data_IF_899038980753
#
_entry.id   IF_899038980753
#
_cell.length_a   1.000
_cell.length_b   1.000
_cell.length_c   1.000
_cell.angle_alpha   90.00
_cell.angle_beta   90.00
_cell.angle_gamma   90.00
#
_symmetry.space_group_name_H-M   'P 1'
#
loop_
_entity.id
_entity.type
_entity.pdbx_description
1 polymer ?
#
# COMPACT_ATOMS: atom_id res chain seq x y z
N UNK A 1 17.25 -25.64 -10.03
CA UNK A 1 17.20 -24.49 -10.59
C UNK A 1 18.03 -23.23 -9.78
N UNK A 2 18.64 -22.45 -10.63
CA UNK A 2 19.46 -21.69 -10.22
C UNK A 2 18.69 -19.95 -10.76
N UNK A 3 17.87 -19.41 -9.82
CA UNK A 3 17.33 -17.98 -9.75
C UNK A 3 18.71 -17.43 -9.88
N UNK A 4 18.77 -16.48 -11.19
CA UNK A 4 19.43 -15.27 -11.39
C UNK A 4 18.86 -14.42 -9.90
N UNK A 5 20.33 -13.37 -9.27
CA UNK A 5 19.28 -12.74 -8.24
C UNK A 5 19.28 -11.00 -9.34
N UNK A 6 18.27 -10.66 -8.71
CA UNK A 6 17.48 -9.33 -9.10
C UNK A 6 18.79 -8.34 -8.21
N UNK A 7 19.67 -7.35 -9.32
CA UNK A 7 20.91 -7.35 -8.74
C UNK A 7 20.50 -5.61 -7.82
N UNK A 8 19.17 -4.97 -8.31
CA UNK A 8 18.62 -3.65 -8.35
C UNK A 8 18.36 -4.16 -6.81
N UNK A 9 17.28 -4.71 -6.49
CA UNK A 9 17.04 -4.94 -5.03
C UNK A 9 17.87 -5.18 -3.85
N UNK A 10 19.00 -6.32 -4.40
CA UNK A 10 20.24 -6.85 -3.40
C UNK A 10 20.87 -5.57 -3.02
N UNK A 11 21.01 -4.51 -3.91
CA UNK A 11 21.63 -3.22 -3.60
C UNK A 11 21.30 -2.34 -2.97
N UNK A 12 19.76 -2.07 -3.00
CA UNK A 12 18.93 -1.29 -2.41
C UNK A 12 18.45 -1.85 -1.00
N UNK A 13 18.34 -2.70 -0.83
CA UNK A 13 18.27 -3.86 0.64
C UNK A 13 19.63 -3.66 1.34
N UNK A 14 20.83 -3.68 0.59
CA UNK A 14 22.22 -3.61 1.28
C UNK A 14 22.53 -2.62 2.14
N UNK A 15 21.86 -1.24 1.39
CA UNK A 15 22.31 -0.09 1.38
C UNK A 15 21.18 1.00 2.47
N UNK A 16 20.35 0.37 2.37
CA UNK A 16 19.29 1.31 2.14
C UNK A 16 19.26 1.93 3.64
N UNK A 17 19.55 1.34 4.77
CA UNK A 17 19.17 1.50 6.21
C UNK A 17 20.90 1.53 6.70
N UNK A 18 21.59 2.22 5.90
CA UNK A 18 23.23 1.86 5.65
C UNK A 18 23.86 3.70 5.39
N UNK A 19 23.00 4.05 4.92
CA UNK A 19 23.54 5.61 4.16
C UNK A 19 22.68 6.48 4.86
N UNK A 20 23.48 7.91 4.99
CA UNK A 20 22.55 9.18 5.25
C UNK A 20 22.05 9.76 4.21
N UNK A 21 22.27 9.20 2.81
CA UNK A 21 21.29 9.81 1.99
C UNK A 21 21.00 8.99 0.88
N UNK A 22 19.77 8.33 1.02
CA UNK A 22 19.42 7.26 -0.19
C UNK A 22 18.47 7.68 -1.54
N UNK A 23 20.03 7.72 -2.50
CA UNK A 23 19.55 8.67 -3.65
C UNK A 23 18.75 7.22 -4.63
N UNK A 24 18.69 5.94 -4.39
CA UNK A 24 17.79 5.10 -4.78
C UNK A 24 16.53 4.43 -4.70
N UNK A 25 15.80 5.52 -3.78
CA UNK A 25 14.06 5.34 -2.99
C UNK A 25 13.53 6.27 -3.88
N UNK A 26 12.52 5.78 -4.59
CA UNK A 26 11.48 6.45 -5.39
C UNK A 26 10.20 6.71 -4.47
N UNK A 27 10.29 5.83 -3.50
CA UNK A 27 8.92 6.27 -2.43
C UNK A 27 8.96 7.40 -1.76
N UNK A 28 7.56 8.13 -1.63
CA UNK A 28 7.42 9.31 -0.61
C UNK A 28 8.16 8.84 0.85
N UNK A 29 8.57 9.91 1.58
CA UNK A 29 9.14 9.72 3.18
C UNK A 29 7.49 9.28 3.72
N UNK A 30 8.36 8.26 4.45
CA UNK A 30 7.18 7.75 5.35
C UNK A 30 6.68 8.44 6.45
N UNK A 31 5.54 8.78 6.67
CA UNK A 31 4.39 9.67 7.44
C UNK A 31 4.17 8.18 8.93
N UNK A 32 3.40 8.54 9.61
CA UNK A 32 2.94 8.42 10.93
C UNK A 32 1.79 8.17 10.71
N UNK A 33 1.31 7.36 11.72
CA UNK A 33 -0.61 7.14 11.44
C UNK A 33 -0.77 8.16 12.33
N UNK A 34 -0.53 9.13 12.97
CA UNK A 34 -0.63 10.15 13.41
C UNK A 34 -0.59 11.52 12.50
N UNK A 35 -0.01 11.54 11.29
CA UNK A 35 -0.05 12.27 10.53
C UNK A 35 -1.02 12.15 9.54
N UNK A 36 -1.07 10.95 9.24
CA UNK A 36 -2.16 10.27 8.22
C UNK A 36 -3.60 10.34 8.55
N UNK A 37 -3.74 9.67 9.52
CA UNK A 37 -5.59 9.66 10.17
C UNK A 37 -5.59 10.77 11.58
N UNK A 38 -7.07 11.30 11.71
CA UNK A 38 -7.21 11.72 12.98
C UNK A 38 -7.60 10.66 13.76
N UNK A 39 -8.23 11.22 14.94
CA UNK A 39 -9.03 10.39 16.24
C UNK A 39 -9.87 9.62 15.90
N UNK A 40 -10.56 10.27 15.11
CA UNK A 40 -12.28 9.18 14.73
C UNK A 40 -11.61 7.97 14.00
N UNK A 41 -10.48 8.26 13.00
CA UNK A 41 -10.24 7.05 12.11
C UNK A 41 -9.67 5.62 13.18
N UNK A 42 -8.60 6.37 13.77
CA UNK A 42 -7.98 5.34 14.93
C UNK A 42 -8.96 4.99 15.99
N UNK A 43 -9.73 5.52 16.15
CA UNK A 43 -11.14 4.44 17.09
C UNK A 43 -11.94 3.97 15.94
N UNK A 44 -11.84 4.06 14.58
CA UNK A 44 -12.71 3.26 13.79
C UNK A 44 -11.89 2.20 13.58
N UNK A 45 -10.21 1.78 13.09
CA UNK A 45 -9.51 0.93 13.41
C UNK A 45 -9.64 0.14 14.30
N UNK A 46 -9.07 0.42 15.55
CA UNK A 46 -9.79 -0.52 16.93
C UNK A 46 -11.02 -1.23 17.21
N UNK A 47 -12.14 -0.44 16.26
CA UNK A 47 -13.90 -1.04 16.30
C UNK A 47 -13.51 -2.13 15.17
N UNK A 48 -12.90 -2.30 14.22
CA UNK A 48 -13.05 -2.80 13.60
C UNK A 48 -12.67 -4.38 13.69
N UNK A 49 -13.98 -5.17 13.51
CA UNK A 49 -13.25 -6.78 13.35
C UNK A 49 -12.46 -7.32 12.53
N UNK A 50 -11.96 -8.42 12.89
CA UNK A 50 -10.40 -8.89 12.45
C UNK A 50 -11.39 -10.04 11.81
N UNK A 51 -11.61 -10.06 10.63
CA UNK A 51 -12.13 -11.29 10.13
C UNK A 51 -12.23 -11.00 8.17
N UNK A 52 -12.36 -12.13 7.91
CA UNK A 52 -11.88 -12.07 6.15
C UNK A 52 -13.26 -11.45 5.59
N UNK A 53 -12.42 -10.43 4.74
CA UNK A 53 -12.54 -9.23 3.59
C UNK A 53 -13.39 -9.77 2.34
N UNK A 54 -14.03 -9.10 1.76
CA UNK A 54 -14.31 -9.05 0.23
C UNK A 54 -12.95 -9.81 -0.83
N UNK A 55 -13.41 -11.04 -1.16
CA UNK A 55 -12.05 -11.08 -2.32
C UNK A 55 -11.98 -9.96 -3.64
N UNK A 56 -12.98 -9.43 -4.17
CA UNK A 56 -12.44 -8.05 -4.80
C UNK A 56 -12.24 -7.41 -4.27
N UNK A 57 -12.46 -6.91 -2.68
CA UNK A 57 -11.99 -5.29 -2.01
C UNK A 57 -13.18 -5.00 -0.91
N UNK A 58 -13.03 -4.37 -0.47
CA UNK A 58 -14.12 -3.64 0.12
C UNK A 58 -14.95 -2.59 -0.66
N UNK A 59 -16.81 -2.80 -0.63
CA UNK A 59 -17.23 -1.45 -1.42
C UNK A 59 -16.63 -0.08 -1.34
N UNK A 60 -16.09 0.44 -0.30
CA UNK A 60 -16.45 1.32 -0.11
C UNK A 60 -14.51 1.91 -0.27
N UNK A 61 -13.42 1.01 -0.44
CA UNK A 61 -12.64 1.01 -1.14
C UNK A 61 -12.26 1.23 -2.67
N UNK A 62 -13.06 0.15 -2.84
CA UNK A 62 -12.97 -0.03 -4.75
C UNK A 62 -14.38 1.69 -5.21
N UNK A 63 -15.02 2.09 -4.89
CA UNK A 63 -16.03 3.46 -4.83
C UNK A 63 -14.59 4.41 -4.73
N UNK A 64 -14.02 4.73 -4.14
CA UNK A 64 -13.03 5.43 -3.79
C UNK A 64 -11.91 5.59 -4.56
N UNK A 65 -11.42 4.28 -5.61
CA UNK A 65 -10.34 3.99 -6.59
C UNK A 65 -11.27 4.74 -7.70
N UNK A 66 -12.52 4.17 -7.60
CA UNK A 66 -13.35 4.19 -8.92
C UNK A 66 -13.43 5.66 -9.26
N UNK A 67 -13.40 6.84 -8.05
CA UNK A 67 -13.81 8.39 -8.04
C UNK A 67 -12.77 8.71 -8.65
N UNK A 68 -11.09 7.92 -9.05
CA UNK A 68 -10.63 8.95 -9.40
C UNK A 68 -10.24 8.56 -11.13
N UNK A 69 -11.32 7.57 -11.64
CA UNK A 69 -11.29 7.59 -13.14
C UNK A 69 -12.33 7.72 -13.93
N UNK A 70 -12.22 8.29 -14.56
CA UNK A 70 -13.54 9.48 -15.48
C UNK A 70 -14.29 7.94 -16.13
N UNK A 71 -15.53 7.90 -15.59
CA UNK A 71 -16.45 6.90 -16.18
C UNK A 71 -15.85 5.56 -16.07
N UNK A 72 -15.36 5.18 -14.80
CA UNK A 72 -15.48 3.87 -13.91
C UNK A 72 -15.90 4.32 -13.44
N UNK A 73 -16.53 2.49 -12.33
CA UNK A 73 -17.88 1.97 -11.61
C UNK A 73 -16.88 0.94 -10.51
N UNK A 74 -17.11 0.71 -9.43
CA UNK A 74 -16.91 -0.28 -9.01
C UNK A 74 -16.81 -1.56 -9.37
N UNK A 75 -17.51 -1.74 -10.47
CA UNK A 75 -17.40 -2.91 -11.13
C UNK A 75 -16.07 -3.38 -11.92
N UNK A 76 -15.54 -2.44 -12.09
CA UNK A 76 -14.15 -1.95 -12.97
C UNK A 76 -12.77 -2.07 -11.97
N UNK A 77 -13.19 -2.44 -10.74
CA UNK A 77 -11.97 -2.11 -9.57
C UNK A 77 -11.83 -3.71 -8.78
N UNK A 78 -10.57 -4.26 -8.72
CA UNK A 78 -10.41 -5.27 -8.07
C UNK A 78 -8.97 -4.94 -7.27
N UNK A 79 -9.04 -4.74 -5.70
CA UNK A 79 -7.96 -4.54 -5.30
C UNK A 79 -7.53 -5.68 -4.30
N UNK A 80 -6.16 -5.88 -4.65
CA UNK A 80 -5.23 -7.44 -4.34
C UNK A 80 -4.63 -6.93 -2.53
N UNK A 81 -3.85 -7.37 -2.50
CA UNK A 81 -2.46 -7.72 -1.62
C UNK A 81 -1.49 -7.38 -2.13
N UNK A 82 -0.98 -6.54 -2.08
CA UNK A 82 0.21 -6.22 -2.93
C UNK A 82 0.41 -6.18 -4.20
N UNK A 83 1.39 -6.20 -5.02
CA UNK A 83 1.22 -5.56 -6.69
C UNK A 83 1.68 -7.09 -7.55
N UNK A 84 2.06 -8.12 -6.93
CA UNK A 84 2.76 -9.19 -7.44
C UNK A 84 1.67 -10.23 -7.98
#
# INVERSE_FOLDING_TARGET
>A
MKFEEFQLERNQSTWENKVDYNLTESGVHPGTLKTLFNSDFIEKIQNTEITYGFTEGSPQLRESIASIYEGATIDNIQAFNGSA
#
